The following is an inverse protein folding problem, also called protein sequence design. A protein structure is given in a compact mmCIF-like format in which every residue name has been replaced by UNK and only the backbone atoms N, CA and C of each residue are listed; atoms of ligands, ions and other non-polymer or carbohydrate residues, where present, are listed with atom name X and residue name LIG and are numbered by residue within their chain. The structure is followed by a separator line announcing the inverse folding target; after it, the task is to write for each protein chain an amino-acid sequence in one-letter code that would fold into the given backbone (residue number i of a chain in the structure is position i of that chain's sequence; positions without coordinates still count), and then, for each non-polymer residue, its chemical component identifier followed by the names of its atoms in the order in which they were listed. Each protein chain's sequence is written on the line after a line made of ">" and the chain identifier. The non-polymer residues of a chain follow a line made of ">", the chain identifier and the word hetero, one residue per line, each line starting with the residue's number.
data_IF_432806901295
#
_entry.id   IF_432806901295
#
_cell.length_a   1.000
_cell.length_b   1.000
_cell.length_c   1.000
_cell.angle_alpha   90.00
_cell.angle_beta   90.00
_cell.angle_gamma   90.00
#
_symmetry.space_group_name_H-M   'P 1'
#
loop_
_entity.id
_entity.type
_entity.pdbx_description
1 polymer ?
#
# COMPACT_ATOMS: atom_id res chain seq x y z
N UNK A 1 -43.86 -11.87 28.56
CA UNK A 1 -42.81 -11.51 28.53
C UNK A 1 -42.51 -10.07 27.93
N UNK A 2 -41.78 -9.16 28.50
CA UNK A 2 -41.58 -8.21 28.19
C UNK A 2 -40.18 -8.75 27.13
N UNK A 3 -40.25 -7.91 26.09
CA UNK A 3 -39.00 -8.46 25.47
C UNK A 3 -38.19 -7.01 25.26
N UNK A 4 -37.12 -6.89 25.75
CA UNK A 4 -36.09 -5.49 26.47
C UNK A 4 -35.44 -6.14 24.72
N UNK A 5 -34.92 -5.00 23.97
CA UNK A 5 -34.35 -4.72 23.04
C UNK A 5 -32.78 -4.06 23.56
N UNK A 6 -31.85 -4.75 23.19
CA UNK A 6 -30.47 -4.35 23.90
C UNK A 6 -29.95 -3.66 22.31
N UNK A 7 -29.81 -2.38 22.50
CA UNK A 7 -28.66 -2.12 20.88
C UNK A 7 -27.58 -2.09 21.08
N UNK A 8 -26.49 -2.52 20.26
CA UNK A 8 -24.92 -2.35 20.38
C UNK A 8 -24.55 -1.25 20.31
N UNK A 9 -23.82 -0.47 20.52
CA UNK A 9 -23.27 0.83 20.40
C UNK A 9 -21.85 0.37 19.76
N UNK A 10 -21.13 1.59 18.96
CA UNK A 10 -20.16 1.08 17.85
C UNK A 10 -18.96 0.55 18.68
N UNK A 11 -18.25 -0.40 18.42
CA UNK A 11 -16.80 -0.98 19.20
C UNK A 11 -15.88 0.25 19.57
N UNK A 12 -15.57 0.70 20.64
CA UNK A 12 -14.46 1.47 21.39
C UNK A 12 -14.26 1.25 22.55
N UNK A 13 -13.10 0.32 22.23
CA UNK A 13 -12.38 -0.73 23.50
C UNK A 13 -12.01 0.38 24.62
N UNK A 14 -11.75 1.59 23.94
CA UNK A 14 -10.64 3.01 24.61
C UNK A 14 -11.99 3.64 25.27
N UNK A 15 -13.23 3.01 25.35
CA UNK A 15 -14.05 3.93 26.31
C UNK A 15 -14.41 3.49 27.76
N UNK A 16 -15.17 4.15 28.32
CA UNK A 16 -15.33 3.54 29.80
C UNK A 16 -16.56 2.35 29.39
N UNK A 17 -17.07 2.00 30.42
CA UNK A 17 -18.16 0.89 30.08
C UNK A 17 -19.56 1.50 30.36
N UNK A 18 -19.24 2.71 30.89
CA UNK A 18 -20.53 3.51 31.35
C UNK A 18 -21.28 4.48 29.72
N UNK A 19 -20.28 5.01 28.91
CA UNK A 19 -20.40 5.40 27.65
C UNK A 19 -21.48 4.79 27.26
N UNK A 20 -21.75 3.68 27.12
CA UNK A 20 -22.97 2.87 26.08
C UNK A 20 -21.81 2.14 25.09
N UNK A 21 -20.85 2.43 24.64
CA UNK A 21 -20.36 1.77 23.65
C UNK A 21 -19.69 0.52 23.92
N UNK A 22 -19.35 -0.99 22.53
CA UNK A 22 -19.30 -2.01 22.70
C UNK A 22 -17.56 -1.90 23.18
N UNK A 23 -17.51 -2.13 24.49
CA UNK A 23 -15.74 -2.45 24.73
C UNK A 23 -15.25 -3.75 24.35
N UNK A 24 -16.22 -5.07 24.00
CA UNK A 24 -15.47 -6.13 23.77
C UNK A 24 -16.67 -6.54 22.90
N UNK A 25 -15.75 -7.22 21.53
CA UNK A 25 -16.22 -7.84 20.38
C UNK A 25 -15.16 -8.70 19.83
N UNK A 26 -15.62 -9.98 19.74
CA UNK A 26 -14.84 -11.19 18.98
C UNK A 26 -15.94 -11.81 18.10
N UNK A 27 -15.16 -12.01 16.93
CA UNK A 27 -15.81 -12.97 15.59
C UNK A 27 -16.81 -12.37 14.80
N UNK A 28 -16.91 -11.07 14.97
CA UNK A 28 -18.21 -10.33 14.38
C UNK A 28 -17.46 -9.11 13.37
N UNK A 29 -18.02 -9.06 12.09
CA UNK A 29 -18.02 -7.93 11.58
C UNK A 29 -19.10 -6.61 11.63
N UNK A 30 -18.42 -5.34 11.45
CA UNK A 30 -19.97 -4.45 11.83
C UNK A 30 -20.80 -4.57 10.24
N UNK A 31 -21.77 -4.31 10.24
CA UNK A 31 -22.51 -4.01 8.67
C UNK A 31 -23.79 -2.52 9.15
N UNK A 32 -24.11 -2.51 8.43
CA UNK A 32 -25.49 -1.02 8.38
C UNK A 32 -25.94 -0.93 9.50
N UNK A 33 -26.70 -2.08 9.70
CA UNK A 33 -27.04 -2.08 11.33
C UNK A 33 -26.61 -3.21 11.96
N UNK A 34 -25.52 -2.86 13.06
CA UNK A 34 -25.07 -3.63 14.08
C UNK A 34 -23.80 -3.97 13.79
N UNK A 35 -23.69 -5.41 13.99
CA UNK A 35 -23.05 -6.45 13.83
C UNK A 35 -23.32 -7.64 13.24
N UNK A 36 -22.84 -8.39 12.36
CA UNK A 36 -22.95 -10.16 12.08
C UNK A 36 -21.63 -10.64 12.56
N UNK A 37 -21.61 -11.94 12.12
CA UNK A 37 -20.40 -13.27 12.74
C UNK A 37 -19.58 -12.65 11.31
N UNK A 38 -18.25 -13.18 12.04
CA UNK A 38 -16.94 -12.95 11.05
C UNK A 38 -17.41 -14.13 10.37
N UNK A 39 -17.51 -14.21 8.76
CA UNK A 39 -17.16 -15.59 8.08
C UNK A 39 -16.00 -16.62 8.24
N UNK A 40 -16.14 -17.49 8.53
CA UNK A 40 -15.07 -18.75 8.87
C UNK A 40 -14.38 -18.72 7.54
N UNK A 41 -13.12 -18.39 7.34
CA UNK A 41 -11.97 -18.69 6.42
C UNK A 41 -11.96 -19.83 5.79
N UNK A 42 -12.61 -19.82 4.06
CA UNK A 42 -12.49 -21.41 3.74
C UNK A 42 -10.85 -21.14 2.83
N UNK A 43 -10.11 -22.16 2.69
CA UNK A 43 -8.85 -21.69 1.63
C UNK A 43 -9.28 -21.76 0.17
N UNK A 44 -8.64 -20.73 -0.25
CA UNK A 44 -9.45 -20.76 -2.08
C UNK A 44 -8.14 -21.19 -2.78
N UNK A 45 -6.87 -21.33 -2.60
CA UNK A 45 -6.00 -21.95 -3.35
C UNK A 45 -5.39 -22.85 -2.38
N UNK A 46 -4.50 -23.68 -3.18
CA UNK A 46 -3.34 -25.01 -2.67
C UNK A 46 -2.42 -23.89 -1.91
N UNK A 47 -1.60 -24.48 -1.43
CA UNK A 47 -0.53 -24.00 -0.46
C UNK A 47 0.66 -23.75 -1.48
N UNK A 48 0.83 -22.56 -1.27
CA UNK A 48 2.38 -21.65 -2.03
C UNK A 48 3.14 -22.70 -1.56
N UNK A 49 4.35 -22.29 -2.05
CA UNK A 49 6.02 -22.85 -2.01
C UNK A 49 6.93 -21.64 -0.56
N UNK A 50 5.95 -20.51 -0.65
CA UNK A 50 6.44 -19.61 0.71
C UNK A 50 5.30 -18.85 1.08
N UNK A 51 5.33 -18.26 2.03
CA UNK A 51 4.59 -17.38 2.83
C UNK A 51 4.62 -16.40 1.53
N UNK A 52 2.83 -15.93 1.36
CA UNK A 52 2.30 -14.98 0.64
C UNK A 52 2.11 -13.36 1.64
N UNK A 53 3.03 -12.51 0.92
CA UNK A 53 3.01 -11.26 1.87
C UNK A 53 2.49 -10.00 0.96
N UNK A 54 2.03 -10.28 -0.52
CA UNK A 54 1.43 -9.24 -0.88
C UNK A 54 0.24 -9.95 -2.12
N UNK A 55 -0.66 -9.05 -2.42
CA UNK A 55 -1.71 -9.59 -2.92
C UNK A 55 -2.27 -8.37 -4.16
N UNK A 56 -2.25 -8.61 -5.60
CA UNK A 56 -2.70 -7.43 -6.85
C UNK A 56 -3.76 -8.03 -7.62
N UNK A 57 -4.42 -7.16 -7.78
CA UNK A 57 -5.09 -7.00 -9.12
C UNK A 57 -5.23 -6.40 -9.94
N UNK A 58 -4.87 -6.63 -11.27
CA UNK A 58 -4.21 -6.00 -12.55
C UNK A 58 -5.87 -6.08 -12.88
N UNK A 59 -6.48 -5.14 -13.61
CA UNK A 59 -7.18 -4.89 -14.43
C UNK A 59 -6.65 -4.92 -16.11
N UNK A 60 -7.00 -5.78 -17.26
CA UNK A 60 -6.81 -5.35 -18.98
C UNK A 60 -8.00 -4.33 -19.35
N UNK A 61 -7.66 -3.73 -20.07
CA UNK A 61 -8.32 -2.92 -21.15
C UNK A 61 -9.73 -3.63 -21.59
N UNK A 62 -9.23 -4.62 -21.68
CA UNK A 62 -10.67 -5.46 -22.08
C UNK A 62 -11.48 -6.08 -21.00
N UNK A 63 -11.15 -5.62 -20.00
CA UNK A 63 -12.09 -5.85 -18.59
C UNK A 63 -11.62 -6.87 -17.83
N UNK A 64 -10.88 -7.95 -18.42
CA UNK A 64 -10.16 -9.09 -18.15
C UNK A 64 -9.46 -8.47 -16.85
N UNK A 65 -9.59 -9.65 -15.67
CA UNK A 65 -8.78 -9.40 -14.43
C UNK A 65 -7.75 -10.23 -13.96
N UNK A 66 -6.19 -9.92 -13.66
CA UNK A 66 -5.57 -10.94 -13.44
C UNK A 66 -4.88 -10.58 -11.78
N UNK A 67 -4.84 -11.39 -11.28
CA UNK A 67 -4.30 -11.64 -9.92
C UNK A 67 -3.24 -12.32 -9.90
N UNK A 68 -2.37 -11.33 -8.99
CA UNK A 68 -0.89 -11.77 -8.11
C UNK A 68 -0.82 -12.00 -7.19
N UNK A 69 -0.46 -12.88 -6.28
CA UNK A 69 0.08 -13.36 -5.43
C UNK A 69 1.95 -13.17 -4.83
N UNK A 70 2.54 -12.68 -4.21
CA UNK A 70 3.87 -12.66 -4.03
C UNK A 70 3.98 -13.17 -2.83
N UNK A 71 5.35 -13.87 -2.75
CA UNK A 71 6.24 -13.77 -1.39
C UNK A 71 7.29 -13.08 -1.11
N UNK A 72 8.51 -13.76 -0.49
CA UNK A 72 10.06 -12.76 -1.01
C UNK A 72 10.66 -13.25 -1.97
N UNK A 73 10.23 -14.16 -2.89
CA UNK A 73 11.41 -14.57 -3.87
C UNK A 73 10.24 -15.26 -5.19
N UNK A 74 8.98 -15.67 -4.69
CA UNK A 74 8.00 -15.79 -5.80
C UNK A 74 6.68 -15.16 -6.38
N UNK A 75 7.04 -14.63 -7.58
CA UNK A 75 5.27 -14.00 -7.65
C UNK A 75 4.60 -15.36 -8.42
N UNK A 76 3.16 -15.31 -7.94
CA UNK A 76 2.13 -16.20 -8.56
C UNK A 76 1.04 -15.34 -9.60
N UNK A 77 0.33 -15.83 -10.57
CA UNK A 77 -0.76 -15.64 -11.08
C UNK A 77 -1.54 -16.41 -10.29
N UNK A 78 -2.58 -16.35 -10.16
CA UNK A 78 -3.75 -16.92 -9.52
C UNK A 78 -5.31 -17.11 -10.25
N UNK A 79 -5.16 -18.40 -10.67
CA UNK A 79 -6.32 -18.60 -11.53
C UNK A 79 -7.81 -18.23 -10.76
N UNK A 80 -8.96 -18.11 -11.20
CA UNK A 80 -10.55 -18.22 -10.51
C UNK A 80 -10.89 -19.85 -9.59
N UNK A 81 -9.69 -20.55 -10.10
CA UNK A 81 -10.03 -21.87 -9.69
C UNK A 81 -9.22 -22.12 -8.18
N UNK A 82 -8.31 -20.86 -7.91
CA UNK A 82 -7.03 -21.14 -6.91
C UNK A 82 -5.69 -21.60 -7.42
N UNK A 83 -5.51 -21.89 -8.56
CA UNK A 83 -4.24 -22.46 -8.63
C UNK A 83 -3.14 -21.21 -8.86
N UNK A 84 -1.96 -21.58 -8.59
CA UNK A 84 -1.12 -20.82 -8.48
C UNK A 84 -0.05 -21.10 -9.45
N UNK A 85 0.05 -20.06 -9.93
CA UNK A 85 1.40 -20.40 -11.47
C UNK A 85 2.14 -19.27 -10.85
N UNK A 86 3.60 -20.07 -11.17
CA UNK A 86 5.11 -18.90 -10.42
C UNK A 86 5.34 -18.28 -11.88
N UNK A 87 5.62 -17.63 -12.11
CA UNK A 87 5.72 -16.52 -12.78
C UNK A 87 7.06 -15.39 -13.27
N UNK A 88 7.94 -15.61 -11.84
CA UNK A 88 9.32 -15.06 -11.77
C UNK A 88 10.10 -16.47 -11.84
N UNK A 89 11.74 -15.62 -12.04
CA UNK A 89 12.91 -16.14 -11.71
C UNK A 89 13.84 -15.09 -10.64
N UNK A 90 14.65 -15.89 -9.86
CA UNK A 90 15.51 -14.86 -9.36
C UNK A 90 15.55 -13.75 -8.44
N UNK A 91 14.17 -13.85 -7.71
CA UNK A 91 13.88 -12.61 -6.56
C UNK A 91 14.56 -13.00 -5.25
N UNK A 92 15.48 -11.87 -4.68
CA UNK A 92 16.16 -12.19 -3.37
C UNK A 92 15.48 -11.00 -2.42
N UNK A 93 14.35 -10.68 -2.58
CA UNK A 93 13.42 -10.07 -1.30
C UNK A 93 13.77 -10.04 0.17
N UNK A 94 14.33 -9.91 1.03
CA UNK A 94 14.68 -9.66 2.35
C UNK A 94 13.83 -9.01 3.02
N UNK A 95 13.19 -9.47 4.12
CA UNK A 95 12.41 -9.15 5.53
C UNK A 95 12.93 -8.03 5.83
N UNK A 96 12.33 -6.34 6.30
CA UNK A 96 10.89 -6.82 6.23
C UNK A 96 10.64 -6.24 5.00
N UNK A 97 11.31 -6.19 3.56
CA UNK A 97 11.11 -5.71 2.49
C UNK A 97 9.51 -6.49 2.11
N UNK A 98 9.24 -6.38 0.78
CA UNK A 98 7.65 -6.97 0.26
C UNK A 98 7.71 -6.96 -1.14
N UNK A 99 7.21 -7.36 -2.17
CA UNK A 99 6.89 -7.52 -3.50
C UNK A 99 5.80 -6.58 -3.85
N UNK A 100 6.18 -5.15 -4.19
CA UNK A 100 4.74 -4.18 -4.31
C UNK A 100 4.27 -4.32 -5.63
N UNK A 101 3.05 -3.91 -5.88
CA UNK A 101 2.85 -3.96 -7.16
C UNK A 101 2.19 -2.56 -7.45
N UNK A 102 2.26 -2.13 -8.90
CA UNK A 102 1.27 -0.77 -9.36
C UNK A 102 1.38 -1.35 -10.84
N UNK A 103 0.58 -0.72 -11.76
CA UNK A 103 0.11 -1.19 -12.74
C UNK A 103 -0.08 0.78 -13.97
N UNK A 104 0.49 0.44 -14.87
CA UNK A 104 0.73 1.93 -15.64
C UNK A 104 -0.02 1.23 -16.86
N UNK A 105 -0.90 1.16 -17.42
CA UNK A 105 -1.39 1.03 -18.61
C UNK A 105 -1.91 -0.37 -18.59
N UNK A 106 -1.20 -1.15 -19.41
CA UNK A 106 -1.25 -2.68 -19.53
C UNK A 106 -0.32 -3.15 -18.84
N UNK A 107 0.87 -2.18 -18.24
CA UNK A 107 2.03 -2.80 -17.59
C UNK A 107 1.67 -3.06 -15.94
N UNK A 108 1.81 -4.06 -15.65
CA UNK A 108 1.92 -4.33 -14.19
C UNK A 108 3.32 -4.62 -13.98
N UNK A 109 3.98 -3.09 -12.86
CA UNK A 109 5.21 -3.50 -12.48
C UNK A 109 5.49 -3.77 -10.72
N UNK A 110 6.49 -4.91 -10.81
CA UNK A 110 7.01 -5.19 -9.25
C UNK A 110 8.17 -4.46 -8.69
N UNK A 111 8.39 -4.14 -7.64
CA UNK A 111 9.65 -3.72 -6.85
C UNK A 111 9.33 -4.66 -5.73
N UNK A 112 11.02 -4.60 -5.28
CA UNK A 112 11.20 -5.81 -3.94
C UNK A 112 12.34 -5.08 -2.93
N UNK A 113 13.05 -4.08 -3.47
CA UNK A 113 14.48 -3.51 -3.51
C UNK A 113 15.58 -4.25 -2.95
N UNK A 114 15.71 -4.88 -3.85
CA UNK A 114 16.51 -6.04 -4.14
C UNK A 114 17.46 -5.84 -5.61
N UNK A 115 16.12 -6.04 -6.87
CA UNK A 115 16.59 -6.04 -8.17
C UNK A 115 15.66 -4.77 -8.70
N UNK A 116 15.87 -4.41 -10.36
CA UNK A 116 15.24 -3.57 -10.82
C UNK A 116 13.98 -3.72 -10.81
N UNK A 117 13.16 -2.55 -10.89
CA UNK A 117 11.56 -2.96 -11.53
C UNK A 117 11.50 -4.23 -12.30
N UNK A 118 10.59 -4.70 -11.99
CA UNK A 118 10.01 -5.81 -12.83
C UNK A 118 8.61 -5.61 -13.52
N UNK A 119 8.36 -6.09 -15.02
CA UNK A 119 7.16 -6.02 -15.45
C UNK A 119 6.54 -6.85 -15.96
N UNK A 120 5.39 -7.09 -16.52
CA UNK A 120 4.27 -8.04 -17.35
C UNK A 120 3.23 -7.26 -17.57
N UNK A 121 3.37 -6.95 -19.09
CA UNK A 121 2.53 -7.32 -19.87
C UNK A 121 1.30 -7.61 -19.78
N UNK A 122 -0.03 -7.50 -19.31
CA UNK A 122 -1.39 -8.04 -19.31
C UNK A 122 -1.74 -8.58 -20.99
N UNK A 123 -1.85 -9.62 -20.92
CA UNK A 123 -2.16 -10.54 -22.20
C UNK A 123 -1.08 -10.72 -23.04
N UNK A 124 -0.28 -11.11 -22.45
CA UNK A 124 1.08 -11.03 -23.45
C UNK A 124 2.41 -11.96 -22.85
N UNK A 125 2.61 -11.61 -21.35
CA UNK A 125 3.49 -11.72 -20.88
C UNK A 125 3.39 -13.00 -20.22
N UNK A 126 4.60 -14.06 -20.15
CA UNK A 126 3.87 -15.35 -19.37
C UNK A 126 4.86 -15.32 -18.16
N UNK A 127 5.99 -14.33 -17.89
CA UNK A 127 6.95 -14.46 -16.96
C UNK A 127 7.49 -12.87 -16.74
N UNK A 128 7.20 -12.65 -15.35
CA UNK A 128 7.57 -10.78 -14.93
C UNK A 128 9.91 -10.84 -15.35
N UNK A 129 9.96 -9.89 -16.16
CA UNK A 129 11.29 -9.71 -16.88
C UNK A 129 11.17 -7.90 -16.30
N UNK A 130 12.66 -7.46 -16.21
CA UNK A 130 13.57 -6.23 -16.47
C UNK A 130 12.37 -5.01 -17.21
N UNK A 131 11.90 -4.34 -16.36
CA UNK A 131 11.25 -3.46 -17.04
C UNK A 131 11.69 -2.33 -17.86
N UNK A 132 13.37 -2.09 -17.64
CA UNK A 132 14.12 -1.49 -18.40
C UNK A 132 15.22 -1.45 -17.98
N UNK A 133 16.04 -1.31 -18.66
CA UNK A 133 17.79 -1.07 -18.39
C UNK A 133 18.06 -0.13 -17.27
N UNK A 134 17.83 0.62 -17.34
CA UNK A 134 17.82 1.99 -16.44
C UNK A 134 16.85 2.00 -15.41
N UNK A 135 16.01 1.34 -15.64
CA UNK A 135 14.45 1.07 -14.09
C UNK A 135 15.41 1.37 -13.19
N UNK A 136 15.52 1.62 -11.65
CA UNK A 136 15.38 1.83 -10.69
C UNK A 136 15.38 0.46 -9.93
N UNK A 137 15.95 0.61 -8.79
CA UNK A 137 15.93 -0.58 -7.88
C UNK A 137 14.96 0.50 -6.56
N UNK A 138 14.06 -0.04 -6.16
CA UNK A 138 13.19 0.94 -5.23
C UNK A 138 12.26 0.15 -4.17
N UNK A 139 11.76 0.31 -2.85
CA UNK A 139 11.13 0.13 -2.04
C UNK A 139 10.00 -0.05 -2.40
N UNK A 140 9.32 1.05 -2.69
CA UNK A 140 8.20 1.31 -2.98
C UNK A 140 7.59 1.56 -4.55
N UNK A 141 6.70 1.67 -5.36
CA UNK A 141 6.30 1.96 -6.63
C UNK A 141 4.84 2.34 -6.56
N UNK A 142 4.14 3.34 -7.36
CA UNK A 142 2.87 4.01 -8.07
C UNK A 142 2.81 4.46 -8.84
N UNK A 143 1.81 5.12 -9.40
CA UNK A 143 1.95 5.68 -10.53
C UNK A 143 0.85 7.26 -10.03
N UNK A 144 1.52 8.44 -10.34
CA UNK A 144 0.79 9.76 -10.21
C UNK A 144 0.94 9.97 -11.62
N UNK A 145 -0.62 10.46 -12.03
CA UNK A 145 -0.92 10.87 -13.19
C UNK A 145 -0.07 10.06 -14.43
N UNK A 146 0.70 10.19 -15.56
CA UNK A 146 1.21 9.69 -16.37
C UNK A 146 2.59 9.21 -16.17
N UNK A 147 3.16 9.15 -15.14
CA UNK A 147 4.60 9.23 -14.28
C UNK A 147 4.24 7.56 -13.96
N UNK A 148 5.58 6.69 -13.93
CA UNK A 148 5.77 5.58 -12.76
C UNK A 148 6.64 6.36 -11.79
N UNK A 149 6.10 6.73 -10.40
CA UNK A 149 6.72 7.43 -9.66
C UNK A 149 7.02 6.12 -8.35
N UNK A 150 8.77 5.97 -8.00
CA UNK A 150 8.90 4.76 -6.88
C UNK A 150 9.80 5.76 -5.75
N UNK A 151 10.08 5.29 -4.53
CA UNK A 151 10.72 6.10 -4.02
C UNK A 151 11.07 4.69 -2.41
N UNK A 152 11.97 5.49 -2.38
CA UNK A 152 13.06 4.62 -1.36
C UNK A 152 13.99 4.07 -2.02
N UNK A 153 15.14 4.28 -2.98
CA UNK A 153 15.86 3.83 -3.73
C UNK A 153 17.00 3.38 -3.62
N UNK A 154 17.37 2.04 -3.91
CA UNK A 154 18.68 1.43 -4.15
C UNK A 154 19.72 1.89 -5.51
N UNK A 155 20.71 2.28 -5.03
CA UNK A 155 21.57 3.13 -5.95
C UNK A 155 22.90 2.42 -5.83
N UNK A 156 24.16 3.23 -5.61
CA UNK A 156 25.30 2.62 -4.79
C UNK A 156 24.86 2.20 -3.34
N UNK A 157 24.35 3.38 -2.59
CA UNK A 157 23.45 3.37 -1.34
C UNK A 157 21.67 3.11 -1.04
N UNK A 158 21.45 2.96 -0.41
CA UNK A 158 19.98 2.91 0.11
C UNK A 158 19.78 4.31 0.08
N UNK A 159 18.79 5.27 -1.18
CA UNK A 159 18.34 6.45 -0.74
C UNK A 159 17.39 6.65 -0.35
N UNK A 160 16.76 6.57 1.09
CA UNK A 160 15.69 6.75 2.19
C UNK A 160 14.90 7.84 1.59
N UNK A 161 15.14 8.73 1.01
CA UNK A 161 14.54 10.11 1.02
C UNK A 161 14.24 10.81 -0.36
N UNK A 162 14.52 9.65 -1.20
CA UNK A 162 14.44 9.69 -3.13
C UNK A 162 13.50 9.26 -3.11
N UNK A 163 12.27 10.07 -3.69
CA UNK A 163 11.25 9.69 -4.96
C UNK A 163 11.69 10.34 -6.23
N UNK A 164 11.63 9.02 -7.21
CA UNK A 164 12.14 9.39 -8.70
C UNK A 164 11.12 8.68 -9.68
N UNK A 165 10.57 9.35 -10.64
CA UNK A 165 9.91 8.94 -11.43
C UNK A 165 10.42 8.75 -13.03
N UNK A 166 9.87 8.19 -13.89
CA UNK A 166 9.91 7.81 -15.10
C UNK A 166 9.89 9.09 -15.84
N UNK A 167 10.23 8.78 -17.50
CA UNK A 167 9.63 10.04 -18.60
C UNK A 167 7.98 9.87 -18.61
N UNK A 168 7.54 11.25 -18.74
CA UNK A 168 6.00 11.20 -18.93
C UNK A 168 5.33 10.51 -20.03
N UNK A 169 4.60 9.20 -19.68
CA UNK A 169 3.50 8.55 -20.59
C UNK A 169 4.61 7.36 -21.01
N UNK A 170 5.88 7.26 -20.54
CA UNK A 170 6.58 6.16 -20.42
C UNK A 170 7.34 5.21 -19.53
N UNK A 171 6.93 4.12 -18.71
CA UNK A 171 7.30 3.53 -17.86
C UNK A 171 8.67 2.83 -18.12
N UNK A 172 9.37 3.02 -19.52
CA UNK A 172 10.86 2.73 -19.83
C UNK A 172 11.81 3.12 -19.77
N UNK A 173 11.48 4.75 -19.64
CA UNK A 173 12.72 5.37 -20.00
C UNK A 173 12.59 6.52 -18.35
N UNK A 174 14.14 6.21 -17.84
CA UNK A 174 14.40 6.40 -16.43
C UNK A 174 14.84 7.57 -16.87
N UNK A 175 15.76 8.08 -18.24
CA UNK A 175 17.15 9.09 -18.52
C UNK A 175 16.38 10.66 -18.21
N UNK A 176 17.32 11.41 -16.84
CA UNK A 176 16.74 12.66 -16.13
C UNK A 176 17.18 13.37 -17.47
N UNK A 177 16.28 13.74 -17.91
CA UNK A 177 16.38 15.10 -19.19
C UNK A 177 14.81 16.01 -19.17
N UNK A 178 15.28 17.30 -19.22
CA UNK A 178 13.94 18.19 -19.31
C UNK A 178 12.56 17.46 -20.37
N UNK A 179 12.94 16.73 -21.82
CA UNK A 179 12.29 16.38 -22.45
C UNK A 179 11.54 15.38 -22.37
N UNK A 180 12.17 14.44 -21.36
CA UNK A 180 11.43 13.27 -20.90
C UNK A 180 10.54 13.56 -19.59
N UNK A 181 11.30 14.53 -19.12
CA UNK A 181 10.29 14.94 -17.79
C UNK A 181 10.61 13.77 -16.38
N UNK A 182 11.75 13.23 -16.84
CA UNK A 182 11.96 11.84 -15.54
C UNK A 182 13.47 13.20 -14.93
N UNK A 183 12.92 12.58 -13.49
CA UNK A 183 13.97 13.13 -12.94
C UNK A 183 13.65 12.81 -11.10
N UNK A 184 14.56 12.77 -10.20
CA UNK A 184 14.01 13.00 -8.98
C UNK A 184 14.51 14.16 -7.86
N UNK A 185 13.50 14.01 -6.23
CA UNK A 185 13.58 14.61 -5.41
C UNK A 185 13.78 13.93 -4.38
N UNK A 186 15.04 14.64 -3.66
CA UNK A 186 15.12 14.01 -1.68
C UNK A 186 14.52 14.74 -1.21
N UNK A 187 13.52 14.24 -0.27
CA UNK A 187 12.94 14.84 0.96
C UNK A 187 13.18 14.19 2.37
N UNK A 188 14.35 15.54 2.64
CA UNK A 188 15.25 14.82 3.53
C UNK A 188 14.62 15.39 4.89
N UNK A 189 13.66 15.99 4.97
CA UNK A 189 12.58 16.22 6.21
C UNK A 189 11.88 15.59 6.52
N UNK A 190 11.80 14.23 8.12
CA UNK A 190 11.08 13.40 8.55
C UNK A 190 10.76 12.00 8.79
N UNK A 191 12.42 11.86 8.54
CA UNK A 191 12.82 10.60 8.34
C UNK A 191 12.59 9.88 7.16
N UNK A 192 12.94 8.61 7.02
CA UNK A 192 12.29 7.67 5.99
C UNK A 192 11.41 7.36 4.95
N UNK A 193 11.23 7.17 3.81
CA UNK A 193 9.90 7.38 2.69
C UNK A 193 9.13 5.54 3.96
N UNK A 194 8.58 5.92 3.79
CA UNK A 194 7.96 4.50 4.29
C UNK A 194 6.62 3.89 3.61
N UNK A 195 6.12 5.01 2.83
CA UNK A 195 5.57 4.41 1.68
C UNK A 195 5.00 5.83 0.62
N UNK A 196 4.44 5.38 -0.19
CA UNK A 196 4.11 6.27 -1.41
C UNK A 196 2.86 5.88 -1.88
N UNK A 197 1.59 6.52 -2.03
CA UNK A 197 0.22 6.58 -2.89
C UNK A 197 0.45 7.41 -3.90
N UNK A 198 -0.40 7.16 -5.13
CA UNK A 198 -0.78 7.42 -6.09
C UNK A 198 -2.27 8.04 -6.73
N UNK A 199 -2.38 8.19 -7.73
CA UNK A 199 -3.61 9.10 -8.56
C UNK A 199 -3.49 10.11 -9.39
N UNK A 200 -4.54 10.94 -8.71
CA UNK A 200 -3.94 12.40 -9.68
C UNK A 200 -2.93 13.23 -8.99
N UNK A 201 -2.30 13.07 -7.84
CA UNK A 201 -1.52 13.34 -7.32
C UNK A 201 -0.83 12.75 -6.33
N UNK A 202 0.43 12.35 -5.80
CA UNK A 202 1.38 11.92 -4.64
C UNK A 202 0.96 11.75 -3.66
N UNK A 203 1.21 11.35 -2.92
CA UNK A 203 1.21 11.04 -1.06
C UNK A 203 2.44 10.40 -1.16
N UNK A 204 3.27 10.94 -0.22
CA UNK A 204 4.74 10.52 -0.09
C UNK A 204 4.95 10.74 1.59
N UNK A 205 4.13 9.37 2.38
CA UNK A 205 4.76 8.94 3.44
C UNK A 205 5.76 8.55 4.09
N UNK A 206 6.60 9.94 4.85
CA UNK A 206 7.94 9.65 5.89
C UNK A 206 7.37 9.45 7.01
N UNK A 207 8.54 8.65 7.73
CA UNK A 207 8.09 8.54 9.15
C UNK A 207 7.49 9.53 10.20
N UNK A 208 7.78 10.60 10.41
CA UNK A 208 7.11 11.67 11.04
C UNK A 208 6.41 13.10 10.31
N UNK A 209 6.36 12.88 8.78
CA UNK A 209 5.99 13.83 7.92
C UNK A 209 5.52 13.24 6.66
N UNK A 210 4.26 14.13 6.35
CA UNK A 210 3.50 13.69 4.43
C UNK A 210 3.60 14.88 3.79
N UNK A 211 3.92 14.43 2.68
CA UNK A 211 4.09 15.25 1.34
C UNK A 211 3.24 15.49 0.58
N UNK A 212 2.46 15.67 -0.07
CA UNK A 212 1.96 15.82 -1.72
C UNK A 212 2.53 16.26 -2.57
N UNK A 213 2.84 14.99 -3.46
CA UNK A 213 3.53 15.60 -4.74
C UNK A 213 2.54 15.88 -5.70
N UNK A 214 2.60 17.03 -6.50
CA UNK A 214 1.47 17.67 -7.52
C UNK A 214 2.48 17.95 -8.76
N UNK A 215 1.76 17.38 -9.68
CA UNK A 215 2.49 18.04 -11.11
C UNK A 215 2.17 19.02 -11.37
N UNK A 216 3.30 19.64 -11.76
CA UNK A 216 3.76 21.73 -12.03
C UNK A 216 3.91 21.77 -13.65
N UNK A 217 4.71 20.69 -14.35
CA UNK A 217 4.87 20.77 -15.42
C UNK A 217 6.53 21.29 -15.45
N UNK A 218 6.96 21.33 -16.97
CA UNK A 218 8.35 21.63 -16.96
C UNK A 218 8.73 23.67 -16.15
N UNK A 219 9.36 23.98 -15.62
CA UNK A 219 11.01 23.19 -15.56
C UNK A 219 10.99 22.01 -14.60
N UNK A 220 10.01 22.21 -13.27
CA UNK A 220 9.86 21.64 -12.00
C UNK A 220 9.56 20.36 -11.72
N UNK A 221 8.60 19.76 -13.01
CA UNK A 221 7.88 18.86 -12.71
C UNK A 221 6.73 18.41 -12.01
N UNK A 222 7.44 18.31 -10.90
CA UNK A 222 6.72 17.70 -9.76
C UNK A 222 6.72 18.58 -8.23
N UNK A 223 5.88 19.34 -8.03
CA UNK A 223 6.13 20.40 -6.22
C UNK A 223 5.63 19.35 -5.39
N UNK A 224 6.41 19.86 -4.64
CA UNK A 224 6.72 18.75 -3.00
C UNK A 224 5.59 19.49 -2.01
N UNK A 225 4.46 19.61 -1.40
CA UNK A 225 4.21 20.82 -0.26
C UNK A 225 4.33 19.66 0.75
N UNK A 226 4.09 20.34 2.20
CA UNK A 226 4.62 19.68 3.41
C UNK A 226 2.83 19.63 4.03
N UNK A 227 2.15 18.15 3.61
CA UNK A 227 1.16 18.36 4.41
C UNK A 227 0.73 17.97 6.15
N UNK A 228 2.04 17.75 6.52
CA UNK A 228 2.28 17.36 7.95
C UNK A 228 3.51 17.06 8.14
N UNK A 229 3.96 18.08 9.27
CA UNK A 229 5.68 18.13 9.73
C UNK A 229 5.55 17.39 11.42
N UNK A 230 4.49 16.43 11.93
CA UNK A 230 4.79 15.85 13.50
C UNK A 230 3.65 14.46 13.25
N UNK A 231 3.56 14.33 11.99
CA UNK A 231 2.58 12.92 11.75
C UNK A 231 2.85 12.48 10.53
N UNK A 232 3.38 11.21 10.82
CA UNK A 232 4.10 10.11 9.43
C UNK A 232 3.30 8.68 9.67
N UNK A 233 4.03 8.20 8.54
CA UNK A 233 3.30 6.73 8.95
C UNK A 233 4.51 6.03 9.87
N UNK A 234 4.62 5.36 10.88
CA UNK A 234 5.39 4.22 11.56
C UNK A 234 5.54 2.76 10.88
N UNK A 235 4.56 2.24 10.29
CA UNK A 235 4.53 1.27 9.73
C UNK A 235 3.91 1.13 8.28
N UNK A 236 4.87 0.86 7.32
CA UNK A 236 4.74 0.62 6.10
C UNK A 236 3.71 -0.22 5.34
N UNK A 237 3.67 -1.20 6.26
CA UNK A 237 2.62 -2.04 5.63
C UNK A 237 1.27 -1.61 6.26
N UNK A 238 0.73 -0.87 7.11
CA UNK A 238 -0.62 -0.29 7.22
C UNK A 238 -1.05 0.61 6.22
N UNK A 239 -0.64 1.06 5.23
CA UNK A 239 -0.89 1.83 4.03
C UNK A 239 -2.07 1.24 3.60
N UNK A 240 -3.08 2.16 3.38
CA UNK A 240 -4.39 1.48 2.75
C UNK A 240 -5.25 2.53 2.00
N UNK A 241 -5.15 2.35 0.63
CA UNK A 241 -6.08 3.55 0.41
C UNK A 241 -7.26 3.17 -0.38
N UNK A 242 -8.45 4.15 -0.14
CA UNK A 242 -9.58 4.11 -0.48
C UNK A 242 -10.49 5.48 -0.74
N UNK A 243 -11.00 5.47 -2.11
CA UNK A 243 -11.91 6.43 -2.63
C UNK A 243 -10.65 7.42 -2.51
N UNK A 244 -9.88 7.61 -2.82
CA UNK A 244 -8.75 9.05 -2.42
C UNK A 244 -8.33 9.29 -1.27
N UNK A 245 -8.56 8.46 -0.21
CA UNK A 245 -7.93 8.56 1.45
C UNK A 245 -6.97 7.72 1.67
N UNK A 246 -6.18 8.22 1.93
CA UNK A 246 -5.11 7.25 2.57
C UNK A 246 -5.19 7.02 4.18
N UNK A 247 -4.96 5.79 4.34
CA UNK A 247 -4.94 5.07 5.90
C UNK A 247 -3.91 5.00 6.24
N UNK A 248 -3.32 5.40 7.84
CA UNK A 248 -2.02 4.27 7.97
C UNK A 248 -1.71 4.38 9.50
N UNK A 249 -0.91 3.92 10.26
CA UNK A 249 -0.47 3.80 11.31
C UNK A 249 0.85 4.84 11.70
N UNK A 250 0.25 5.80 12.63
CA UNK A 250 1.41 6.60 13.02
C UNK A 250 1.93 6.18 14.55
N UNK A 251 2.57 7.08 14.81
CA UNK A 251 3.21 6.70 16.34
C UNK A 251 2.28 6.52 17.64
N UNK A 252 1.53 7.01 17.73
CA UNK A 252 0.10 7.34 18.43
C UNK A 252 -1.23 6.49 17.83
N UNK A 253 -1.25 6.54 17.01
CA UNK A 253 -2.69 5.60 15.98
C UNK A 253 -2.95 5.50 14.64
N UNK A 254 -4.31 5.50 14.54
CA UNK A 254 -4.27 5.61 13.29
C UNK A 254 -4.91 6.50 12.86
N UNK A 255 -4.38 7.29 11.48
CA UNK A 255 -5.20 8.29 10.75
C UNK A 255 -5.49 8.25 9.27
N UNK A 256 -5.88 9.14 8.61
CA UNK A 256 -6.48 9.08 7.68
C UNK A 256 -5.74 10.34 7.01
N UNK A 257 -5.56 10.48 5.86
CA UNK A 257 -5.28 11.61 5.03
C UNK A 257 -5.96 11.74 3.64
N UNK A 258 -6.50 13.12 3.29
CA UNK A 258 -7.23 13.29 1.95
C UNK A 258 -6.48 13.76 1.00
N UNK A 259 -4.96 14.30 1.05
CA UNK A 259 -4.09 14.67 0.51
C UNK A 259 -3.73 16.34 0.88
N UNK A 260 -5.19 16.62 1.69
CA UNK A 260 -4.47 18.14 2.42
C UNK A 260 -4.48 18.26 3.52
N UNK A 261 -5.17 17.73 4.58
CA UNK A 261 -5.24 17.28 5.62
C UNK A 261 -5.05 15.93 6.29
N UNK A 262 -4.48 16.06 7.80
CA UNK A 262 -4.27 14.79 7.85
C UNK A 262 -5.36 14.52 9.71
N UNK A 263 -6.31 13.61 9.84
CA UNK A 263 -6.98 13.26 10.86
C UNK A 263 -6.63 12.43 11.69
N UNK A 264 -6.64 12.12 13.41
CA UNK A 264 -6.97 11.04 13.24
C UNK A 264 -8.38 10.55 13.68
N UNK A 265 -8.36 8.62 13.54
CA UNK A 265 -9.69 8.38 13.45
C UNK A 265 -9.38 7.15 14.16
N UNK A 266 -8.61 6.83 15.15
CA UNK A 266 -9.00 5.87 16.08
C UNK A 266 -8.60 6.40 17.48
N UNK A 267 -8.51 7.91 17.67
CA UNK A 267 -8.24 8.52 19.14
C UNK A 267 -9.45 8.27 19.90
N UNK A 268 -9.53 7.80 21.31
CA UNK A 268 -10.96 7.73 22.03
C UNK A 268 -11.41 6.57 21.63
N UNK A 269 -10.91 5.60 20.69
CA UNK A 269 -12.03 4.45 20.06
C UNK A 269 -11.07 3.36 20.14
N UNK A 270 -10.07 2.86 19.44
CA UNK A 270 -9.13 2.07 19.53
C UNK A 270 -7.62 2.08 19.57
N UNK A 271 -7.21 3.37 19.34
CA UNK A 271 -5.59 3.71 19.44
C UNK A 271 -5.16 2.96 20.57
N UNK A 272 -5.12 2.87 21.68
CA UNK A 272 -4.72 2.53 22.90
C UNK A 272 -4.95 1.30 23.03
N UNK A 273 -6.29 0.65 22.60
CA UNK A 273 -6.16 -0.96 22.87
C UNK A 273 -5.14 -1.91 21.65
N UNK A 274 -5.24 -0.99 20.62
CA UNK A 274 -4.14 -1.48 19.82
C UNK A 274 -2.94 -1.44 20.12
N UNK A 275 -2.49 -0.57 20.23
CA UNK A 275 -1.08 0.05 20.74
C UNK A 275 -0.60 -1.18 21.82
N UNK A 276 -0.94 -1.04 22.81
CA UNK A 276 -1.09 -1.82 24.17
C UNK A 276 -1.08 -3.12 23.69
N UNK A 277 -1.14 -3.77 23.40
CA UNK A 277 -1.45 -5.20 22.41
C UNK A 277 -0.36 -5.38 21.84
N UNK A 278 0.56 -4.40 20.37
CA UNK A 278 0.97 -4.81 19.80
C UNK A 278 2.71 -4.23 19.80
N UNK A 279 3.58 -4.77 19.38
CA UNK A 279 4.90 -4.32 19.99
C UNK A 279 5.88 -4.36 18.45
N UNK A 280 6.88 -3.57 18.63
CA UNK A 280 7.46 -3.07 17.62
C UNK A 280 8.19 -4.22 16.70
N UNK A 281 7.94 -5.36 17.34
CA UNK A 281 8.22 -6.57 16.85
C UNK A 281 7.66 -7.37 15.45
N UNK A 282 6.42 -6.58 15.57
CA UNK A 282 5.40 -7.18 14.82
C UNK A 282 5.19 -6.23 13.46
N UNK A 283 5.62 -4.70 13.39
CA UNK A 283 5.67 -4.16 12.25
C UNK A 283 5.98 -4.59 11.22
N UNK A 284 7.34 -5.28 10.82
CA UNK A 284 7.72 -5.99 9.89
C UNK A 284 6.47 -6.72 9.11
N UNK A 285 5.47 -7.38 9.96
CA UNK A 285 4.55 -8.68 9.25
C UNK A 285 2.89 -7.58 9.44
N UNK A 286 3.20 -6.64 9.77
CA UNK A 286 1.39 -6.05 9.73
C UNK A 286 1.51 -5.41 8.50
N UNK A 287 0.18 -5.36 7.69
CA UNK A 287 -0.42 -5.31 6.56
C UNK A 287 -1.87 -5.19 7.11
N UNK A 288 -2.13 -3.50 5.91
CA UNK A 288 -3.72 -2.99 5.95
C UNK A 288 -3.86 -3.25 4.40
N UNK A 289 -5.31 -3.77 4.81
CA UNK A 289 -6.01 -3.79 3.24
C UNK A 289 -7.75 -3.27 3.55
N UNK A 290 -7.86 -2.45 2.75
CA UNK A 290 -9.45 -2.57 2.52
C UNK A 290 -10.34 -3.80 1.45
N UNK A 291 -11.62 -3.75 2.71
CA UNK A 291 -12.25 -5.06 2.10
C UNK A 291 -13.41 -4.41 2.36
N UNK A 292 -14.16 -4.92 1.47
CA UNK A 292 -15.90 -4.43 1.38
C UNK A 292 -16.55 -6.05 1.26
N UNK A 293 -17.22 -6.41 2.76
CA UNK A 293 -18.25 -7.71 2.78
C UNK A 293 -19.30 -7.03 2.10
N UNK A 294 -19.89 -7.85 1.30
CA UNK A 294 -20.92 -8.52 0.31
C UNK A 294 -21.95 -9.35 1.57
N UNK A 295 -22.85 -8.50 2.51
CA UNK A 295 -23.78 -10.00 2.94
C UNK A 295 -24.37 -10.41 1.40
N UNK A 296 -24.36 -11.93 1.36
CA UNK A 296 -25.05 -12.80 0.43
C UNK A 296 -26.21 -12.79 0.59
#
# INVERSE_FOLDING_TARGET
>A
MATTRVTFGEWMPDQSGISGALTDAKNVVSQAIGYGPFPTPVSFSGAAAENLTSLYAAKAPDGNTTFFAAGLSKIYTVSGTGTLTQVNTGLTTTSPNRIRFTQFGKTVIACNNAEKLKAWTLGTSTTFADLAANAPIAKFVTVVRDFVVTANTLETTQQQYRVRWSAINNETDWTEDVNTQSDYQDIPDGGQIMGIRGGEFGLVLLERSIHRMTYVGTPFIFQFDNISRNKGCMVSGSIAQYQGITFFLSDDGFYMCDGQTVQPIGAEKVDRWFLDDVSENDYPTMSAAVASFRSS
#
